data_IF_881474360791
#
_entry.id   IF_881474360791
#
_cell.length_a   1.000
_cell.length_b   1.000
_cell.length_c   1.000
_cell.angle_alpha   90.00
_cell.angle_beta   90.00
_cell.angle_gamma   90.00
#
_symmetry.space_group_name_H-M   'P 1'
#
loop_
_entity.id
_entity.type
_entity.pdbx_description
1 polymer ?
#
# COMPACT_ATOMS: atom_id res chain seq x y z
N UNK A 1 -9.90 7.12 3.67
CA UNK A 1 -8.31 6.80 2.94
C UNK A 1 -7.48 6.15 3.86
N UNK A 2 -6.81 5.29 3.19
CA UNK A 2 -6.27 3.66 3.99
C UNK A 2 -4.90 4.13 3.81
N UNK A 3 -4.27 3.78 4.53
CA UNK A 3 -2.52 3.70 4.23
C UNK A 3 -2.09 2.27 4.20
N UNK A 4 -1.71 1.69 3.90
CA UNK A 4 -1.26 0.29 3.94
C UNK A 4 0.44 0.39 3.80
N UNK A 5 1.00 -0.34 4.53
CA UNK A 5 2.80 -0.19 5.32
C UNK A 5 2.57 -1.62 6.11
N UNK A 6 3.98 -1.92 6.16
CA UNK A 6 4.97 -2.73 6.88
C UNK A 6 4.97 -2.34 8.28
N UNK A 7 5.09 -1.11 8.15
CA UNK A 7 5.48 -0.34 9.76
C UNK A 7 6.75 -0.78 9.88
N UNK A 8 7.73 -0.54 8.64
CA UNK A 8 9.40 -0.71 9.50
C UNK A 8 10.15 0.33 10.12
N UNK A 9 11.00 0.12 10.54
CA UNK A 9 11.43 1.60 11.38
C UNK A 9 12.16 2.43 10.66
N UNK A 10 11.54 3.38 10.94
CA UNK A 10 12.03 4.80 9.82
C UNK A 10 11.10 5.47 9.29
N UNK A 11 11.04 5.36 8.01
CA UNK A 11 9.84 6.07 6.84
C UNK A 11 9.26 5.73 7.23
N UNK A 12 8.23 4.36 6.60
CA UNK A 12 7.41 4.02 7.14
C UNK A 12 6.47 4.52 8.30
N UNK A 13 7.37 4.17 9.87
CA UNK A 13 6.59 4.83 10.74
C UNK A 13 6.09 6.19 10.51
N UNK A 14 6.80 6.88 10.11
CA UNK A 14 7.21 8.48 9.90
C UNK A 14 5.66 8.71 9.31
N UNK A 15 5.63 8.08 8.23
CA UNK A 15 4.25 8.23 7.17
C UNK A 15 3.24 7.54 7.50
N UNK A 16 3.24 6.35 8.60
CA UNK A 16 1.80 5.84 9.19
C UNK A 16 1.58 7.12 10.36
N UNK A 17 2.29 7.31 11.37
CA UNK A 17 2.13 8.79 12.10
C UNK A 17 1.21 9.62 11.69
N UNK A 18 2.13 10.11 10.24
CA UNK A 18 1.74 10.95 9.44
C UNK A 18 -0.12 11.01 9.02
N UNK A 19 -0.09 10.20 8.87
CA UNK A 19 -1.11 9.36 8.44
C UNK A 19 -2.61 9.56 9.09
N UNK A 20 -2.06 8.74 10.24
CA UNK A 20 -2.44 8.78 10.87
C UNK A 20 -4.01 10.40 12.12
N UNK A 21 -2.50 11.07 11.88
CA UNK A 21 -2.83 12.57 12.34
C UNK A 21 -3.79 12.86 11.39
N UNK A 22 -3.85 12.73 10.27
CA UNK A 22 -4.91 13.29 9.04
C UNK A 22 -5.92 11.75 8.93
N UNK A 23 -6.20 11.53 9.79
CA UNK A 23 -7.38 10.55 9.46
C UNK A 23 -7.08 9.37 8.90
N UNK A 24 -6.43 9.20 7.99
CA UNK A 24 -6.35 7.79 7.43
C UNK A 24 -6.33 6.33 8.63
N UNK A 25 -6.88 5.26 8.06
CA UNK A 25 -7.08 4.00 8.42
C UNK A 25 -5.69 3.22 8.30
N UNK A 26 -5.22 2.43 8.96
CA UNK A 26 -4.10 1.71 8.68
C UNK A 26 -4.68 0.61 8.38
N UNK A 27 -3.82 -0.01 7.65
CA UNK A 27 -3.51 -1.54 7.18
C UNK A 27 -2.44 -2.18 6.86
N UNK A 28 -1.85 -2.99 7.72
CA UNK A 28 -0.50 -3.93 7.99
C UNK A 28 -0.40 -4.86 7.36
N UNK A 29 0.42 -4.97 6.46
CA UNK A 29 1.20 -6.14 6.10
C UNK A 29 2.60 -6.51 6.84
N UNK A 30 2.84 -7.34 7.49
CA UNK A 30 3.88 -7.64 8.29
C UNK A 30 4.70 -8.86 7.47
N UNK A 31 6.26 -8.71 7.08
CA UNK A 31 6.83 -9.91 6.76
C UNK A 31 6.98 -11.29 7.00
N UNK A 32 6.85 -11.07 8.49
CA UNK A 32 6.60 -12.29 9.93
C UNK A 32 5.41 -11.92 10.59
N UNK A 33 5.52 -12.91 11.32
CA UNK A 33 4.53 -13.25 12.84
C UNK A 33 5.04 -11.60 13.53
N UNK A 34 4.19 -11.00 14.36
CA UNK A 34 4.43 -9.46 14.83
C UNK A 34 5.60 -9.95 15.91
N UNK A 35 5.75 -11.17 16.51
CA UNK A 35 6.77 -11.10 16.99
C UNK A 35 8.35 -11.26 16.70
N UNK A 36 7.94 -12.48 15.55
CA UNK A 36 9.15 -12.66 15.14
C UNK A 36 9.96 -11.00 14.24
N UNK A 37 8.73 -10.32 13.79
CA UNK A 37 8.90 -8.50 13.13
C UNK A 37 9.49 -8.00 14.48
N UNK A 38 9.34 -7.65 15.58
CA UNK A 38 10.07 -7.45 16.55
C UNK A 38 11.45 -7.44 16.75
N UNK A 39 11.79 -7.81 16.89
CA UNK A 39 13.08 -8.68 16.36
C UNK A 39 14.02 -7.68 15.46
N UNK A 40 13.61 -7.04 14.76
CA UNK A 40 14.07 -6.04 13.87
C UNK A 40 14.62 -4.96 14.19
N UNK A 41 13.65 -4.34 15.23
CA UNK A 41 13.76 -3.03 15.32
C UNK A 41 14.50 -3.00 16.18
N UNK A 42 15.01 -1.45 16.59
CA UNK A 42 15.81 -0.89 17.55
C UNK A 42 14.58 -0.72 18.94
N UNK A 43 14.92 -0.02 19.85
CA UNK A 43 14.27 -0.12 21.41
C UNK A 43 13.51 0.96 20.97
N UNK A 44 13.68 2.23 20.86
CA UNK A 44 12.66 3.25 20.07
C UNK A 44 11.86 3.15 18.71
N UNK A 45 12.30 2.03 18.25
CA UNK A 45 11.42 1.95 17.06
C UNK A 45 10.69 0.47 17.83
N UNK A 46 10.62 -0.23 17.92
CA UNK A 46 9.90 -1.01 18.93
C UNK A 46 8.74 -0.55 19.76
N UNK A 47 8.80 0.26 20.78
CA UNK A 47 8.03 1.42 21.11
C UNK A 47 7.20 1.80 20.06
N UNK A 48 7.36 2.36 19.38
CA UNK A 48 6.82 2.76 17.81
C UNK A 48 5.94 1.80 17.51
N UNK A 49 6.57 1.23 17.03
CA UNK A 49 6.01 0.05 16.21
C UNK A 49 4.90 -0.48 17.34
N UNK A 50 5.37 -1.09 18.51
CA UNK A 50 4.09 -1.55 19.40
C UNK A 50 2.61 -0.60 19.66
N UNK A 51 3.15 0.81 19.52
CA UNK A 51 1.86 1.89 19.47
C UNK A 51 1.43 1.87 18.45
N UNK A 52 1.67 2.08 17.05
CA UNK A 52 1.15 1.84 16.11
C UNK A 52 0.09 0.63 15.74
N UNK A 53 0.79 -0.25 15.67
CA UNK A 53 0.10 -1.91 15.79
C UNK A 53 -1.03 -1.92 16.94
N UNK A 54 -1.20 -1.30 17.99
CA UNK A 54 -2.07 -1.30 19.23
C UNK A 54 -3.33 0.03 18.29
N UNK A 55 -3.03 1.25 17.37
CA UNK A 55 -3.46 2.15 17.45
C UNK A 55 -5.13 1.59 16.85
N UNK A 56 -5.92 2.67 17.55
CA UNK A 56 -6.87 2.21 17.21
C UNK A 56 -7.91 2.61 15.41
N UNK A 57 -6.61 3.31 14.48
CA UNK A 57 -6.57 3.45 12.93
C UNK A 57 -6.50 2.40 12.44
N UNK A 58 -5.79 1.24 13.21
CA UNK A 58 -5.50 -0.06 12.79
C UNK A 58 -6.93 -0.71 12.11
N UNK A 59 -6.79 -0.90 11.11
CA UNK A 59 -8.35 -1.66 10.57
C UNK A 59 -8.49 -3.04 10.34
N UNK A 60 -7.00 -3.34 9.91
CA UNK A 60 -6.59 -4.22 9.07
C UNK A 60 -5.23 -4.93 9.73
N UNK A 61 -4.95 -5.84 10.01
CA UNK A 61 -3.49 -6.84 10.03
C UNK A 61 -3.47 -8.39 9.00
N UNK A 62 -2.31 -8.20 8.68
CA UNK A 62 -2.17 -9.40 7.60
C UNK A 62 -0.24 -9.90 8.43
N UNK A 63 -0.20 -10.58 8.69
CA UNK A 63 1.23 -10.91 8.96
C UNK A 63 1.40 -12.50 8.02
N UNK A 64 2.54 -12.14 7.27
CA UNK A 64 2.99 -13.56 6.51
C UNK A 64 3.63 -14.27 7.24
N UNK A 65 3.24 -15.50 7.27
CA UNK A 65 4.86 -16.24 8.11
C UNK A 65 6.10 -16.59 7.57
N UNK A 66 6.70 -15.45 6.93
CA UNK A 66 8.23 -15.62 6.53
C UNK A 66 8.35 -16.78 5.90
N UNK A 67 7.55 -17.52 5.56
CA UNK A 67 8.10 -19.14 5.16
C UNK A 67 9.32 -19.76 5.62
N UNK A 68 9.72 -20.88 4.61
CA UNK A 68 11.06 -21.54 5.10
C UNK A 68 11.65 -20.61 3.53
N UNK A 69 11.97 -19.18 3.31
CA UNK A 69 12.64 -18.71 2.91
C UNK A 69 14.23 -18.76 3.02
N UNK A 70 15.14 -19.17 1.83
CA UNK A 70 15.99 -19.24 2.36
C UNK A 70 16.99 -18.33 2.73
N UNK A 71 16.00 -16.81 2.32
CA UNK A 71 17.00 -15.17 2.54
C UNK A 71 15.52 -14.79 3.28
N UNK A 72 16.03 -13.98 4.17
CA UNK A 72 15.35 -12.77 5.32
C UNK A 72 14.30 -11.60 4.09
N UNK A 73 15.30 -11.33 2.97
CA UNK A 73 15.09 -10.40 1.90
C UNK A 73 14.00 -10.45 1.00
N UNK A 74 13.41 -11.94 1.41
CA UNK A 74 12.49 -12.51 0.64
C UNK A 74 11.37 -12.46 0.72
N UNK A 75 10.80 -12.58 2.52
CA UNK A 75 10.12 -12.40 3.15
C UNK A 75 9.44 -10.77 2.63
N UNK A 76 9.91 -9.73 3.03
CA UNK A 76 10.25 -8.40 3.01
C UNK A 76 9.58 -7.85 1.24
N UNK A 77 10.41 -8.71 0.35
CA UNK A 77 9.61 -8.71 -1.10
C UNK A 77 8.58 -9.12 -1.04
N UNK A 78 7.99 -10.32 -0.42
CA UNK A 78 6.43 -11.00 -0.56
C UNK A 78 6.07 -9.62 0.05
N UNK A 79 6.11 -9.13 1.32
CA UNK A 79 5.28 -7.95 2.26
C UNK A 79 5.00 -7.01 1.30
N UNK A 80 6.53 -6.64 0.57
CA UNK A 80 6.46 -5.33 -0.92
C UNK A 80 5.39 -5.70 -1.92
N UNK A 81 5.31 -7.28 -2.00
CA UNK A 81 4.56 -7.83 -3.49
C UNK A 81 3.17 -7.59 -3.17
N UNK A 82 2.80 -8.29 -1.82
CA UNK A 82 1.17 -7.73 -1.13
C UNK A 82 0.81 -6.44 -0.98
N UNK A 83 1.75 -5.54 -0.64
CA UNK A 83 1.18 -4.10 -0.50
C UNK A 83 0.82 -3.47 -2.07
N UNK A 84 1.49 -3.75 -2.98
CA UNK A 84 1.42 -3.27 -3.90
C UNK A 84 0.13 -3.94 -5.01
N UNK A 85 -0.38 -5.18 -4.50
CA UNK A 85 -1.46 -5.32 -4.71
C UNK A 85 -2.88 -4.76 -4.37
N UNK A 86 -2.44 -4.20 -3.13
CA UNK A 86 -3.59 -3.53 -2.95
C UNK A 86 -3.79 -1.71 -2.17
N UNK A 87 -2.52 -1.09 -3.39
CA UNK A 87 -2.51 0.25 -2.98
C UNK A 87 -2.69 0.97 -4.81
N UNK A 88 -2.96 1.64 -4.62
CA UNK A 88 -3.25 2.17 -6.19
C UNK A 88 -1.79 3.35 -6.12
N UNK A 89 -1.70 4.10 -5.31
CA UNK A 89 -0.48 4.82 -5.06
C UNK A 89 0.60 4.43 -4.55
N UNK A 90 1.87 4.36 -4.67
CA UNK A 90 3.03 4.37 -3.76
C UNK A 90 3.69 5.74 -3.04
N UNK A 91 3.73 5.94 -2.11
CA UNK A 91 4.53 7.20 -1.58
C UNK A 91 5.79 6.05 -0.68
N UNK A 92 7.05 6.50 -1.75
CA UNK A 92 8.56 6.17 -1.50
C UNK A 92 9.27 7.18 -0.96
N UNK A 93 9.63 7.27 0.09
CA UNK A 93 10.87 8.02 0.83
C UNK A 93 12.14 7.53 0.42
N UNK A 94 12.73 7.75 -0.71
CA UNK A 94 13.94 7.13 -1.42
C UNK A 94 14.99 8.79 -2.02
N UNK A 95 16.23 7.81 -1.91
CA UNK A 95 17.62 9.13 -2.57
C UNK A 95 17.46 8.59 -3.74
N UNK A 96 17.12 7.76 -4.66
CA UNK A 96 16.89 7.73 -6.10
C UNK A 96 18.14 6.47 -6.57
N UNK A 97 18.21 6.16 -5.46
CA UNK A 97 19.36 5.31 -5.56
C UNK A 97 19.33 3.98 -6.16
N UNK A 98 19.96 3.21 -6.96
CA UNK A 98 19.66 1.80 -7.24
C UNK A 98 19.76 0.61 -6.60
N UNK A 99 18.59 -0.29 -6.51
CA UNK A 99 18.65 -1.24 -5.22
C UNK A 99 20.00 -1.70 -4.90
N UNK A 100 19.85 -1.48 -3.60
CA UNK A 100 21.38 -2.22 -2.62
C UNK A 100 21.14 -4.03 -2.77
N UNK A 101 19.88 -4.36 -2.64
CA UNK A 101 19.37 -5.60 -2.48
C UNK A 101 17.66 -5.69 -2.76
N UNK A 102 17.21 -6.77 -2.70
CA UNK A 102 16.16 -7.32 -2.26
C UNK A 102 14.90 -7.18 -1.55
N UNK A 103 14.20 -6.78 -1.79
CA UNK A 103 12.86 -6.30 -0.91
C UNK A 103 13.30 -4.75 -0.28
N UNK A 104 14.29 -4.12 -0.79
CA UNK A 104 14.23 -2.57 -0.77
C UNK A 104 13.40 -1.64 -1.77
N UNK A 105 13.73 -0.02 -1.19
CA UNK A 105 12.77 0.89 -1.94
C UNK A 105 12.73 0.85 -2.74
N UNK A 106 14.33 1.11 -3.89
CA UNK A 106 14.15 0.88 -5.47
C UNK A 106 13.15 -0.45 -5.89
N UNK A 107 13.21 -1.42 -5.43
CA UNK A 107 12.52 -2.81 -6.58
C UNK A 107 11.30 -2.56 -6.30
N UNK A 108 10.76 -1.38 -4.49
CA UNK A 108 9.21 -1.73 -5.09
C UNK A 108 8.82 -0.33 -5.89
N UNK A 109 9.50 0.80 -5.78
CA UNK A 109 9.26 1.69 -7.14
C UNK A 109 9.43 1.30 -8.69
N UNK A 110 10.12 0.85 -8.68
CA UNK A 110 10.52 -0.13 -9.96
C UNK A 110 9.63 -1.16 -10.87
N UNK A 111 8.34 -1.70 -9.34
CA UNK A 111 7.85 -2.69 -9.72
C UNK A 111 6.23 -1.72 -9.75
N UNK A 112 6.22 -0.95 -8.87
CA UNK A 112 4.80 0.11 -9.24
C UNK A 112 5.07 0.67 -10.30
N UNK A 113 6.57 1.23 -10.31
CA UNK A 113 6.25 2.12 -12.34
C UNK A 113 5.79 0.68 -13.23
N UNK A 114 6.46 -0.25 -13.61
CA UNK A 114 6.30 -1.36 -14.22
C UNK A 114 4.77 -1.81 -14.11
N UNK A 115 3.78 -1.40 -12.65
CA UNK A 115 2.38 -2.06 -12.90
C UNK A 115 1.69 -0.61 -13.36
N UNK A 116 2.26 0.53 -13.80
CA UNK A 116 1.58 1.61 -14.22
C UNK A 116 0.71 2.37 -13.03
N UNK A 117 1.19 1.98 -11.85
CA UNK A 117 0.89 2.83 -10.71
C UNK A 117 1.48 4.09 -10.32
N UNK A 118 0.68 4.97 -9.80
CA UNK A 118 1.34 6.18 -9.27
C UNK A 118 2.09 5.88 -8.50
N UNK A 119 3.44 6.82 -8.47
CA UNK A 119 4.67 6.53 -8.09
C UNK A 119 5.08 7.74 -7.33
N UNK A 120 4.79 8.37 -5.62
CA UNK A 120 5.28 9.85 -5.19
C UNK A 120 6.22 9.17 -4.82
N UNK A 121 7.13 10.30 -5.58
CA UNK A 121 8.99 9.72 -4.61
C UNK A 121 8.79 11.26 -3.15
N UNK A 122 9.74 11.38 -2.50
CA UNK A 122 9.56 11.73 -1.20
C UNK A 122 11.55 11.44 -1.14
N UNK A 123 12.20 12.55 -1.32
CA UNK A 123 13.59 12.46 -1.83
C UNK A 123 14.14 13.15 -0.20
N UNK A 124 15.48 12.90 0.63
CA UNK A 124 15.48 12.92 1.70
C UNK A 124 16.11 14.57 2.09
N UNK A 125 15.99 14.80 1.28
CA UNK A 125 15.96 16.10 1.17
C UNK A 125 14.55 16.92 1.43
N UNK A 126 13.85 16.37 1.30
CA UNK A 126 12.24 16.57 1.61
C UNK A 126 11.57 16.71 -0.06
N UNK A 127 12.41 17.19 -1.03
CA UNK A 127 11.62 17.08 -2.51
C UNK A 127 11.04 16.37 -2.98
N UNK A 128 9.42 16.88 -2.83
CA UNK A 128 8.57 15.53 -3.94
C UNK A 128 8.45 15.63 -5.39
N UNK A 129 8.51 14.43 -5.64
CA UNK A 129 8.37 14.46 -7.14
C UNK A 129 7.56 13.28 -7.78
N UNK A 130 6.63 13.15 -8.54
CA UNK A 130 5.66 11.86 -9.01
C UNK A 130 6.42 11.44 -10.20
N UNK A 131 6.05 10.57 -10.47
CA UNK A 131 6.31 9.64 -11.94
C UNK A 131 5.49 9.25 -12.65
N UNK A 132 5.51 10.17 -13.95
CA UNK A 132 4.51 9.83 -14.98
C UNK A 132 5.35 8.69 -16.08
N UNK A 133 4.20 7.79 -16.59
CA UNK A 133 5.07 7.35 -17.70
C UNK A 133 4.36 7.90 -18.87
N UNK A 134 5.06 7.70 -19.94
CA UNK A 134 5.08 8.36 -21.75
C UNK A 134 3.46 8.31 -21.91
N UNK A 135 2.86 9.00 -21.91
CA UNK A 135 1.34 7.85 -23.06
C UNK A 135 1.37 6.92 -24.19
N UNK A 136 1.09 5.93 -23.82
CA UNK A 136 1.01 4.69 -25.11
C UNK A 136 2.49 3.96 -24.01
N UNK A 137 3.10 4.04 -22.80
CA UNK A 137 4.14 3.52 -22.69
C UNK A 137 4.21 1.75 -22.86
N UNK A 138 5.11 1.76 -23.76
CA UNK A 138 5.59 0.40 -24.30
C UNK A 138 5.76 -0.60 -22.68
N UNK A 139 6.83 -0.26 -21.90
CA UNK A 139 7.10 -0.16 -20.50
C UNK A 139 7.11 1.17 -19.54
N UNK A 140 6.28 1.23 -18.79
CA UNK A 140 5.62 1.96 -17.97
C UNK A 140 6.97 2.56 -16.89
N UNK A 141 7.38 1.32 -16.90
CA UNK A 141 8.79 1.66 -15.80
C UNK A 141 9.75 2.26 -16.42
N UNK A 142 10.20 2.04 -17.42
CA UNK A 142 11.52 2.77 -18.77
C UNK A 142 11.09 4.42 -19.64
N UNK A 143 9.79 3.50 -19.54
CA UNK A 143 8.93 4.75 -20.40
C UNK A 143 8.45 6.34 -19.65
N UNK A 144 9.04 6.62 -19.04
CA UNK A 144 8.62 7.74 -18.27
C UNK A 144 9.54 9.22 -17.48
N UNK A 145 8.72 10.11 -17.02
CA UNK A 145 9.90 10.71 -16.08
C UNK A 145 9.55 11.26 -14.57
N UNK A 146 10.36 11.66 -13.83
CA UNK A 146 9.84 12.38 -12.69
C UNK A 146 9.68 13.98 -12.60
N UNK A 147 8.07 14.09 -12.20
CA UNK A 147 7.85 15.45 -12.08
C UNK A 147 7.76 15.95 -10.89
N UNK A 148 8.27 17.46 -11.04
CA UNK A 148 8.15 18.56 -9.91
C UNK A 148 6.76 18.86 -9.95
N UNK A 149 5.77 18.57 -8.70
CA UNK A 149 4.24 18.98 -9.13
C UNK A 149 4.77 20.57 -8.64
N UNK A 150 5.57 21.01 -7.99
CA UNK A 150 5.32 22.32 -7.48
C UNK A 150 5.91 23.45 -9.08
N UNK A 151 6.35 22.53 -10.18
CA UNK A 151 7.02 23.28 -10.93
C UNK A 151 5.94 23.29 -12.69
N UNK A 152 4.56 22.51 -11.78
CA UNK A 152 3.57 22.36 -13.03
C UNK A 152 3.23 23.07 -13.28
N UNK A 153 2.36 23.61 -14.85
CA UNK A 153 1.57 24.65 -15.24
C UNK A 153 0.04 24.47 -14.19
N UNK A 154 -0.62 25.43 -13.83
CA UNK A 154 -1.73 25.17 -12.89
C UNK A 154 -2.65 24.92 -13.40
N UNK A 155 -2.91 24.43 -15.41
CA UNK A 155 -3.54 23.64 -15.59
C UNK A 155 -3.57 22.24 -15.36
N UNK A 156 -1.73 22.01 -15.81
CA UNK A 156 -2.05 20.01 -15.71
C UNK A 156 -1.82 19.69 -13.97
N UNK A 157 -1.70 20.88 -13.12
CA UNK A 157 -1.58 20.94 -11.44
C UNK A 157 -3.25 20.31 -11.25
N UNK A 158 -4.39 20.83 -11.81
CA UNK A 158 -5.58 20.75 -11.73
C UNK A 158 -5.79 19.09 -12.52
N UNK A 159 -5.77 19.15 -13.53
CA UNK A 159 -5.80 17.36 -14.54
C UNK A 159 -5.14 16.58 -13.79
N UNK A 160 -3.68 16.67 -12.90
CA UNK A 160 -3.45 15.43 -11.93
C UNK A 160 -4.29 15.39 -10.85
N UNK A 161 -4.61 16.54 -10.11
CA UNK A 161 -5.64 16.93 -9.21
C UNK A 161 -7.13 16.08 -9.01
N UNK A 162 -7.49 16.42 -10.24
CA UNK A 162 -8.54 15.39 -10.84
C UNK A 162 -8.62 14.05 -11.50
N UNK A 163 -7.25 13.94 -11.27
CA UNK A 163 -6.84 11.78 -11.67
C UNK A 163 -6.82 11.49 -10.58
N UNK A 164 -6.14 11.86 -9.68
CA UNK A 164 -6.27 11.73 -8.15
C UNK A 164 -7.57 11.36 -7.33
N UNK A 165 -8.11 12.72 -7.87
CA UNK A 165 -9.77 12.33 -7.21
C UNK A 165 -10.66 11.53 -7.76
N UNK A 166 -10.54 11.05 -9.04
CA UNK A 166 -11.24 9.85 -9.53
C UNK A 166 -10.93 8.69 -9.01
N UNK A 167 -9.36 8.40 -8.63
CA UNK A 167 -9.07 7.19 -8.47
C UNK A 167 -9.28 6.54 -6.97
N UNK A 168 -9.11 8.31 -6.06
CA UNK A 168 -9.89 8.02 -4.58
C UNK A 168 -11.06 7.71 -4.40
N UNK A 169 -12.21 8.40 -5.30
CA UNK A 169 -13.36 8.60 -5.37
C UNK A 169 -14.20 7.42 -5.37
N UNK A 170 -15.42 6.97 -4.55
CA UNK A 170 -15.82 5.93 -4.78
C UNK A 170 -16.43 5.97 -6.03
N UNK A 171 -17.14 4.87 -6.46
CA UNK A 171 -17.71 4.69 -7.74
C UNK A 171 -18.68 6.00 -8.05
N UNK A 172 -18.92 6.36 -9.15
CA UNK A 172 -19.96 7.44 -9.21
C UNK A 172 -21.38 6.74 -10.15
N UNK A 173 -21.04 5.74 -10.56
CA UNK A 173 -21.60 4.64 -11.45
C UNK A 173 -22.62 4.44 -10.18
N UNK A 174 -23.91 4.38 -10.50
CA UNK A 174 -25.00 3.98 -10.15
C UNK A 174 -25.09 2.68 -9.17
N UNK A 175 -25.08 1.53 -10.42
CA UNK A 175 -24.75 0.20 -10.11
C UNK A 175 -23.27 -0.30 -9.34
N UNK A 176 -22.21 0.27 -9.65
CA UNK A 176 -21.08 0.11 -8.88
C UNK A 176 -21.38 0.53 -7.64
N UNK A 177 -21.88 2.05 -7.34
CA UNK A 177 -22.24 2.83 -6.13
C UNK A 177 -23.03 1.38 -5.03
N UNK A 178 -24.07 1.14 -5.88
CA UNK A 178 -25.25 -0.29 -5.28
C UNK A 178 -24.09 -1.45 -5.10
N UNK A 179 -23.31 -1.83 -5.65
CA UNK A 179 -22.69 -2.92 -5.59
C UNK A 179 -21.71 -2.89 -4.24
N UNK A 180 -21.08 -1.81 -4.15
CA UNK A 180 -20.20 -1.61 -3.48
C UNK A 180 -20.88 -0.88 -1.34
N UNK A 181 -22.19 -0.48 -1.92
CA UNK A 181 -22.78 -0.23 -0.95
C UNK A 181 -23.53 -1.82 -0.17
N UNK A 182 -24.19 -2.24 -0.59
CA UNK A 182 -24.26 -3.66 -0.46
C UNK A 182 -23.61 -4.69 -0.21
N UNK A 183 -22.24 -4.44 -0.46
CA UNK A 183 -20.79 -5.16 0.09
C UNK A 183 -20.50 -4.82 1.44
N UNK A 184 -20.43 -3.44 1.71
CA UNK A 184 -20.08 -3.07 2.70
C UNK A 184 -21.36 -3.47 4.15
N UNK A 185 -23.03 -3.36 3.71
CA UNK A 185 -23.57 -3.50 3.87
C UNK A 185 -23.67 -5.21 4.50
N UNK A 186 -23.38 -6.29 3.71
CA UNK A 186 -23.51 -7.38 3.73
C UNK A 186 -22.16 -8.27 4.38
N UNK A 187 -20.64 -7.77 4.93
CA UNK A 187 -19.58 -7.71 5.36
C UNK A 187 -19.71 -6.69 7.03
N UNK A 188 -20.29 -7.46 7.60
CA UNK A 188 -19.90 -6.95 9.36
C UNK A 188 -17.90 -7.69 9.04
N UNK A 189 -17.47 -6.79 8.15
CA UNK A 189 -15.64 -7.71 8.10
C UNK A 189 -14.96 -7.18 8.85
N UNK A 190 -14.60 -8.01 10.23
CA UNK A 190 -13.83 -8.04 11.08
C UNK A 190 -12.58 -7.11 10.32
N UNK A 191 -12.38 -7.33 8.49
CA UNK A 191 -10.95 -6.56 8.51
C UNK A 191 -10.91 -6.22 7.29
N UNK A 192 -11.02 -4.86 6.99
CA UNK A 192 -11.27 -4.23 5.29
C UNK A 192 -10.72 -4.34 4.60
N UNK A 193 -9.47 -5.34 4.92
CA UNK A 193 -8.65 -6.32 3.82
C UNK A 193 -9.56 -7.04 3.17
N UNK A 194 -10.13 -8.12 3.74
CA UNK A 194 -10.74 -8.86 3.15
C UNK A 194 -12.06 -8.11 1.86
N UNK A 195 -12.29 -7.42 2.82
CA UNK A 195 -13.71 -6.38 1.93
C UNK A 195 -12.88 -5.80 0.80
N UNK A 196 -11.70 -5.44 0.60
CA UNK A 196 -11.28 -4.80 -0.55
C UNK A 196 -10.80 -5.60 -1.76
N UNK A 197 -10.06 -6.89 -1.09
CA UNK A 197 -10.10 -8.27 -1.73
C UNK A 197 -11.24 -8.69 -2.51
N UNK A 198 -12.25 -8.92 -1.75
CA UNK A 198 -13.57 -9.45 -2.22
C UNK A 198 -14.26 -8.61 -3.22
N UNK A 199 -14.31 -7.19 -3.20
CA UNK A 199 -14.55 -6.08 -3.85
C UNK A 199 -13.61 -6.21 -5.27
N UNK A 200 -12.50 -6.34 -5.53
CA UNK A 200 -10.99 -6.41 -6.32
C UNK A 200 -11.98 -8.07 -7.29
N UNK A 201 -12.16 -8.74 -6.85
CA UNK A 201 -12.56 -10.10 -7.07
C UNK A 201 -14.20 -10.14 -7.92
N UNK A 202 -14.97 -8.97 -7.01
CA UNK A 202 -16.22 -9.53 -7.51
C UNK A 202 -16.68 -8.47 -9.01
N UNK A 203 -15.73 -7.25 -9.11
CA UNK A 203 -15.27 -6.10 -10.53
C UNK A 203 -14.47 -6.74 -11.18
N UNK A 204 -13.05 -7.66 -11.36
CA UNK A 204 -12.63 -8.10 -12.09
C UNK A 204 -12.66 -9.69 -12.73
N UNK A 205 -13.62 -10.60 -11.94
CA UNK A 205 -14.17 -11.49 -12.12
C UNK A 205 -16.01 -12.02 -12.48
N UNK A 206 -16.53 -10.58 -13.28
CA UNK A 206 -17.80 -10.96 -13.45
C UNK A 206 -18.80 -11.89 -12.45
N UNK A 207 -18.81 -11.62 -11.49
CA UNK A 207 -19.75 -12.25 -10.28
C UNK A 207 -19.49 -13.68 -10.18
N UNK A 208 -18.69 -14.29 -10.02
CA UNK A 208 -18.72 -15.74 -10.12
C UNK A 208 -18.11 -15.42 -8.25
N UNK A 209 -18.32 -15.98 -7.41
CA UNK A 209 -18.05 -15.85 -6.05
C UNK A 209 -17.37 -17.49 -6.29
N UNK A 210 -16.00 -17.60 -6.54
CA UNK A 210 -15.17 -18.83 -6.02
C UNK A 210 -14.92 -18.89 -4.70
N UNK A 211 -14.98 -20.13 -3.67
CA UNK A 211 -15.01 -20.06 -2.45
C UNK A 211 -13.33 -20.02 -1.73
N UNK A 212 -13.28 -19.18 -1.41
CA UNK A 212 -11.93 -19.71 0.17
C UNK A 212 -10.49 -19.93 -0.46
N UNK A 213 -10.13 -18.63 -0.58
CA UNK A 213 -8.48 -18.86 -0.17
C UNK A 213 -8.29 -18.51 1.40
N UNK A 214 -8.38 -19.74 2.27
CA UNK A 214 -8.80 -19.74 3.94
C UNK A 214 -6.66 -19.24 3.73
N UNK A 215 -6.59 -17.54 3.79
CA UNK A 215 -5.65 -16.81 4.74
C UNK A 215 -5.63 -17.35 6.03
N UNK A 216 -4.77 -17.96 6.36
CA UNK A 216 -5.22 -18.78 7.91
C UNK A 216 -4.63 -17.71 9.14
N UNK A 217 -5.96 -17.03 8.98
CA UNK A 217 -6.53 -16.10 10.26
C UNK A 217 -6.66 -16.86 11.74
N UNK A 218 -5.45 -17.40 12.28
CA UNK A 218 -6.14 -17.86 13.65
C UNK A 218 -6.30 -17.07 14.68
N UNK A 219 -7.87 -16.40 14.43
CA UNK A 219 -8.62 -15.94 15.48
C UNK A 219 -8.37 -17.14 17.12
N UNK A 220 -7.49 -16.70 18.10
CA UNK A 220 -7.44 -16.77 19.32
C UNK A 220 -8.44 -15.73 19.87
N UNK A 221 -9.54 -16.39 20.06
CA UNK A 221 -11.00 -15.85 20.71
C UNK A 221 -10.28 -16.69 22.53
N UNK A 222 -10.21 -15.92 23.10
CA UNK A 222 -10.51 -16.02 24.49
C UNK A 222 -11.12 -14.53 24.90
#
# INVERSE_FOLDING_TARGET
LRLVTALAEGSDTIVAETAVARGFSLNLILPYPKATYEADFSADGLERFRAMTGHSAVTAACALDGGDLPEPSAAYAAANEAMLEHTDVLIAVWDGEPAAGRGGTAEVVERAKARGQVVIRVALDGTVSLWQAATNAVDPAADGTWIDPASMPSGEEAALAAQFHRMLAPPTDPTARSYLDAFLAESPCASSFACGYKLLQGVLLGGSCHPRVEYGMTEKRE
#
